data_IF_063848931918
#
_entry.id   IF_063848931918
#
_cell.length_a   1.000
_cell.length_b   1.000
_cell.length_c   1.000
_cell.angle_alpha   90.00
_cell.angle_beta   90.00
_cell.angle_gamma   90.00
#
_symmetry.space_group_name_H-M   'P 1'
#
loop_
_entity.id
_entity.type
_entity.pdbx_description
1 polymer ?
#
# COMPACT_ATOMS: atom_id res chain seq x y z
N UNK A 1 -9.11 -6.47 17.52
CA UNK A 1 -8.55 -7.16 18.80
C UNK A 1 -6.94 -7.33 18.86
N UNK A 2 -6.32 -6.45 20.01
CA UNK A 2 -5.00 -6.95 19.87
C UNK A 2 -4.90 -8.10 20.09
N UNK A 3 -3.47 -8.74 19.90
CA UNK A 3 -2.93 -10.24 20.22
C UNK A 3 -2.70 -10.30 21.93
N UNK A 4 -2.55 -11.20 22.06
CA UNK A 4 -2.23 -10.93 23.82
C UNK A 4 -0.69 -10.51 24.26
N UNK A 5 -0.02 -10.09 23.15
CA UNK A 5 0.98 -8.93 23.69
C UNK A 5 0.75 -7.50 23.97
N UNK A 6 -0.51 -6.72 23.16
CA UNK A 6 -1.34 -5.77 23.21
C UNK A 6 -0.73 -4.94 21.72
N UNK A 7 0.04 -5.99 20.93
CA UNK A 7 0.32 -5.71 19.65
C UNK A 7 -1.30 -5.81 18.89
N UNK A 8 -1.35 -4.23 17.72
CA UNK A 8 -2.22 -4.43 16.64
C UNK A 8 -2.45 -5.76 15.71
N UNK A 9 -3.12 -6.83 15.52
CA UNK A 9 -3.25 -7.67 14.87
C UNK A 9 -3.42 -6.95 13.50
N UNK A 10 -2.03 -7.38 12.51
CA UNK A 10 -2.25 -7.04 11.59
C UNK A 10 -2.97 -7.30 10.23
N UNK A 11 -3.68 -6.17 9.84
CA UNK A 11 -4.59 -6.50 8.47
C UNK A 11 -6.04 -5.29 9.24
N UNK A 12 -5.68 -4.64 10.02
CA UNK A 12 -7.04 -3.54 10.01
C UNK A 12 -6.95 -2.71 8.60
N UNK A 13 -7.59 -1.45 8.03
CA UNK A 13 -7.59 -1.16 6.94
C UNK A 13 -6.18 -0.46 6.97
N UNK A 14 -5.94 0.62 7.83
CA UNK A 14 -5.28 1.57 8.52
C UNK A 14 -3.80 1.23 8.28
N UNK A 15 -3.93 0.19 8.40
CA UNK A 15 -2.35 -0.62 8.52
C UNK A 15 -1.98 -1.01 6.91
N UNK A 16 -2.80 -1.49 6.44
CA UNK A 16 -2.60 -1.81 5.02
C UNK A 16 -2.42 0.04 4.15
N UNK A 17 -3.23 0.38 4.47
CA UNK A 17 -2.69 2.19 3.57
C UNK A 17 -1.66 2.74 4.38
N UNK A 18 -1.00 2.64 5.09
CA UNK A 18 0.28 2.63 5.61
C UNK A 18 1.14 2.20 5.05
N UNK A 19 1.55 1.28 4.77
CA UNK A 19 1.97 0.19 3.95
C UNK A 19 1.47 0.74 2.67
N UNK A 20 0.57 1.57 1.79
CA UNK A 20 0.45 1.35 0.56
C UNK A 20 0.85 3.02 0.48
N UNK A 21 1.06 3.68 1.31
CA UNK A 21 1.75 4.83 1.45
C UNK A 21 3.35 5.07 1.49
N UNK A 22 3.97 4.01 2.37
CA UNK A 22 5.06 3.64 2.27
C UNK A 22 5.43 3.12 0.62
N UNK A 23 4.64 2.38 -0.26
CA UNK A 23 5.12 1.74 -1.29
C UNK A 23 4.85 2.74 -2.07
N UNK A 24 4.20 3.90 -2.31
CA UNK A 24 4.18 4.75 -3.03
C UNK A 24 5.18 6.03 -2.75
N UNK A 25 6.04 6.06 -1.84
CA UNK A 25 7.10 6.84 -1.21
C UNK A 25 8.08 6.77 -1.84
N UNK A 26 8.71 5.09 -1.86
CA UNK A 26 9.46 4.54 -2.29
C UNK A 26 9.81 4.35 -3.66
N UNK A 27 8.54 4.30 -4.77
CA UNK A 27 8.40 4.38 -6.00
C UNK A 27 8.72 5.56 -6.29
N UNK A 28 8.50 7.29 -5.19
CA UNK A 28 8.27 8.47 -5.97
C UNK A 28 9.95 8.42 -5.66
N UNK A 29 10.69 7.75 -4.40
CA UNK A 29 12.04 7.94 -4.35
C UNK A 29 13.09 7.60 -5.60
N UNK A 30 12.60 6.38 -5.95
CA UNK A 30 13.32 5.57 -7.27
C UNK A 30 13.30 6.58 -8.47
N UNK A 31 11.93 6.96 -8.62
CA UNK A 31 12.01 7.64 -10.08
C UNK A 31 12.69 9.09 -9.47
N UNK A 32 12.54 9.86 -8.73
CA UNK A 32 13.77 11.15 -8.96
C UNK A 32 15.04 10.75 -8.59
N UNK A 33 15.23 9.76 -7.99
CA UNK A 33 17.05 9.10 -8.00
C UNK A 33 17.23 8.43 -9.66
N UNK A 34 16.32 8.47 -10.21
CA UNK A 34 16.48 8.17 -12.17
C UNK A 34 17.13 6.51 -11.59
N UNK A 35 16.36 5.42 -10.77
CA UNK A 35 16.86 4.24 -10.24
C UNK A 35 16.96 3.14 -11.75
N UNK A 36 16.89 2.16 -12.16
CA UNK A 36 16.80 1.18 -13.01
C UNK A 36 15.61 1.18 -13.11
N UNK A 37 15.35 1.51 -14.93
CA UNK A 37 14.15 1.09 -15.15
C UNK A 37 13.16 0.00 -15.05
N UNK A 38 13.82 -1.43 -14.65
CA UNK A 38 13.23 -2.16 -14.84
C UNK A 38 12.57 -1.98 -12.96
N UNK A 39 13.78 -1.34 -11.97
CA UNK A 39 13.29 -1.52 -10.93
C UNK A 39 12.30 -0.91 -10.64
N UNK A 40 11.83 0.32 -11.16
CA UNK A 40 10.46 1.57 -11.43
C UNK A 40 9.69 0.50 -11.61
N UNK A 41 9.71 -0.40 -12.36
CA UNK A 41 8.80 -0.95 -13.06
C UNK A 41 8.14 -2.11 -12.14
N UNK A 42 9.08 -2.56 -11.68
CA UNK A 42 8.69 -3.90 -10.65
C UNK A 42 7.99 -3.28 -9.19
N UNK A 43 8.45 -2.00 -9.03
CA UNK A 43 7.85 -0.96 -8.00
C UNK A 43 6.23 -1.08 -8.10
N UNK A 44 6.21 -0.57 -9.39
CA UNK A 44 4.94 -0.14 -9.95
C UNK A 44 3.88 -1.18 -10.02
N UNK A 45 4.79 -2.14 -10.45
CA UNK A 45 3.53 -3.61 -10.40
C UNK A 45 3.11 -3.83 -9.04
N UNK A 46 4.40 -4.02 -8.17
CA UNK A 46 3.95 -4.28 -7.01
C UNK A 46 2.91 -3.69 -6.17
N UNK A 47 3.19 -2.28 -6.47
CA UNK A 47 1.91 -1.02 -6.04
C UNK A 47 0.61 -1.28 -6.32
N UNK A 48 0.01 -2.08 -8.06
CA UNK A 48 -0.86 -2.65 -8.05
C UNK A 48 -1.29 -3.70 -7.59
N UNK A 49 -0.85 -5.06 -7.13
CA UNK A 49 -0.87 -5.58 -6.80
C UNK A 49 -1.63 -5.96 -5.26
N UNK A 50 -0.87 -4.70 -4.79
CA UNK A 50 -1.39 -4.57 -3.62
C UNK A 50 -2.70 -3.66 -3.16
N UNK A 51 -3.00 -2.45 -4.26
CA UNK A 51 -4.13 -1.64 -4.51
C UNK A 51 -5.45 -3.15 -4.56
N UNK A 52 -4.93 -3.79 -5.42
CA UNK A 52 -6.05 -4.93 -6.17
C UNK A 52 -6.44 -5.69 -4.60
N UNK A 53 -5.51 -6.21 -4.26
CA UNK A 53 -5.44 -6.93 -2.87
C UNK A 53 -6.30 -6.21 -1.48
N UNK A 54 -5.87 -5.14 -1.51
CA UNK A 54 -6.74 -4.28 -0.61
C UNK A 54 -8.12 -4.13 -0.73
N UNK A 55 -8.34 -4.13 -2.06
CA UNK A 55 -10.42 -3.66 -2.55
C UNK A 55 -10.53 -4.58 -2.63
N UNK A 56 -10.24 -5.92 -2.43
CA UNK A 56 -10.86 -7.32 -2.22
C UNK A 56 -10.69 -7.67 -0.75
N UNK A 57 -10.05 -7.42 0.26
CA UNK A 57 -10.07 -7.53 1.54
C UNK A 57 -10.93 -6.15 1.94
N UNK A 58 -11.15 -5.01 1.66
CA UNK A 58 -11.45 -3.91 2.31
C UNK A 58 -12.75 -3.03 1.40
N UNK A 59 -13.69 -4.03 0.93
CA UNK A 59 -14.66 -3.50 -0.28
C UNK A 59 -15.80 -2.07 0.41
N UNK A 60 -15.72 -1.26 -0.70
CA UNK A 60 -15.96 -0.03 -0.13
C UNK A 60 -15.14 1.46 0.90
N UNK A 61 -14.33 0.80 1.68
CA UNK A 61 -13.46 1.10 2.03
C UNK A 61 -12.67 2.66 1.50
N UNK A 62 -13.22 3.78 1.82
CA UNK A 62 -12.57 4.93 0.97
C UNK A 62 -14.01 5.36 -0.19
N UNK A 63 -15.03 4.87 -0.26
CA UNK A 63 -15.99 5.46 -0.48
C UNK A 63 -16.77 6.88 -0.39
N UNK A 64 -15.74 7.80 0.32
CA UNK A 64 -16.10 9.21 0.31
C UNK A 64 -14.36 9.72 0.69
N UNK A 65 -13.62 9.09 1.15
CA UNK A 65 -12.34 10.09 1.45
C UNK A 65 -11.25 8.76 0.42
N UNK A 66 -10.40 9.55 -0.72
CA UNK A 66 -9.48 9.30 -1.44
C UNK A 66 -9.64 7.07 -2.11
N UNK A 67 -10.50 7.91 -3.41
CA UNK A 67 -10.00 7.08 -4.54
C UNK A 67 -8.75 6.63 -4.28
N UNK A 68 -7.95 5.81 -4.50
CA UNK A 68 -6.64 5.06 -5.23
C UNK A 68 -6.55 4.86 -6.38
N UNK A 69 -6.77 6.55 -7.46
CA UNK A 69 -6.29 5.97 -8.63
C UNK A 69 -4.90 6.72 -8.90
#
# INVERSE_FOLDING_TARGET
MPDKYGVPLPGNAEDYQQFMLGLYDLLAAARDLQAQAEAIEMLAKARRMFIEDFEAKHPGYGEGRAVWR
#
